data_IF_072640991280
#
_entry.id   IF_072640991280
#
_cell.length_a   1.000
_cell.length_b   1.000
_cell.length_c   1.000
_cell.angle_alpha   90.00
_cell.angle_beta   90.00
_cell.angle_gamma   90.00
#
_symmetry.space_group_name_H-M   'P 1'
#
loop_
_entity.id
_entity.type
_entity.pdbx_description
1 polymer ?
#
# COMPACT_ATOMS: atom_id res chain seq x y z
N UNK A 1 -48.83 35.68 -21.30
CA UNK A 1 -47.30 36.47 -21.69
C UNK A 1 -46.53 35.84 -20.00
N UNK A 2 -45.42 35.45 -20.21
CA UNK A 2 -44.48 35.51 -19.10
C UNK A 2 -44.43 36.52 -18.30
N UNK A 3 -44.11 36.76 -17.21
CA UNK A 3 -43.04 37.50 -16.57
C UNK A 3 -42.51 37.18 -15.22
N UNK A 4 -41.52 36.20 -15.66
CA UNK A 4 -40.61 35.40 -14.62
C UNK A 4 -39.68 36.66 -13.95
N UNK A 5 -39.77 36.99 -12.20
CA UNK A 5 -39.46 38.59 -11.31
C UNK A 5 -37.89 37.28 -11.12
N UNK A 6 -36.99 37.50 -12.03
CA UNK A 6 -35.41 37.64 -11.67
C UNK A 6 -35.16 38.66 -10.81
N UNK A 7 -34.90 38.13 -9.48
CA UNK A 7 -34.75 39.30 -8.50
C UNK A 7 -34.40 38.58 -7.26
N UNK A 8 -32.56 37.92 -7.22
CA UNK A 8 -31.86 38.01 -6.09
C UNK A 8 -30.94 36.61 -5.92
N UNK A 9 -29.85 36.81 -6.89
CA UNK A 9 -28.54 36.59 -6.99
C UNK A 9 -27.79 37.34 -6.44
N UNK A 10 -27.27 38.04 -5.34
CA UNK A 10 -26.34 38.64 -4.86
C UNK A 10 -26.64 38.74 -3.18
N UNK A 11 -25.73 38.11 -2.52
CA UNK A 11 -25.06 38.50 -1.39
C UNK A 11 -24.66 37.29 -0.81
N UNK A 12 -23.43 36.48 -0.97
CA UNK A 12 -22.44 35.54 -0.32
C UNK A 12 -21.24 36.04 -0.50
N UNK A 13 -20.61 36.80 -0.91
CA UNK A 13 -19.10 37.17 -1.06
C UNK A 13 -18.65 37.95 0.29
N UNK A 14 -18.71 37.03 1.49
CA UNK A 14 -17.90 37.51 2.90
C UNK A 14 -16.51 36.57 2.68
N UNK A 15 -15.95 36.49 1.88
CA UNK A 15 -14.81 35.94 2.11
C UNK A 15 -13.49 36.74 3.17
N UNK A 16 -13.71 36.87 4.60
CA UNK A 16 -12.97 37.41 5.13
C UNK A 16 -11.33 36.68 5.26
N UNK A 17 -10.62 37.55 4.41
CA UNK A 17 -9.16 37.30 4.10
C UNK A 17 -8.41 37.27 5.55
N UNK A 18 -8.75 35.92 6.56
CA UNK A 18 -7.97 36.25 7.53
C UNK A 18 -6.25 35.22 7.05
N UNK A 19 -5.57 36.40 7.34
CA UNK A 19 -4.05 36.59 6.77
C UNK A 19 -3.69 35.61 8.21
N UNK A 20 -2.96 34.38 8.12
CA UNK A 20 -2.70 33.47 8.87
C UNK A 20 -1.03 33.79 8.80
N UNK A 21 -0.37 34.85 9.21
CA UNK A 21 1.04 35.44 9.53
C UNK A 21 1.06 34.95 10.92
N UNK A 22 0.34 34.51 11.50
CA UNK A 22 0.55 33.66 13.38
C UNK A 22 1.60 32.49 13.04
N UNK A 23 2.73 32.50 12.94
CA UNK A 23 3.69 31.17 12.99
C UNK A 23 3.17 30.17 13.73
N UNK A 24 2.65 29.30 14.04
CA UNK A 24 2.08 28.14 14.95
C UNK A 24 3.44 27.58 15.47
N UNK A 25 3.56 28.17 16.55
CA UNK A 25 4.08 27.58 17.43
C UNK A 25 3.87 26.83 18.06
N UNK A 26 4.41 25.48 18.04
CA UNK A 26 4.14 24.04 18.92
C UNK A 26 4.67 24.22 20.29
N UNK A 27 3.85 24.17 21.40
CA UNK A 27 4.41 23.90 22.86
C UNK A 27 4.93 22.41 22.99
N UNK A 28 6.56 22.80 22.88
CA UNK A 28 7.33 21.32 23.35
C UNK A 28 9.04 21.29 22.29
N UNK A 29 9.40 23.01 22.16
CA UNK A 29 10.77 22.86 21.97
C UNK A 29 12.20 22.20 22.55
N UNK A 30 11.85 20.74 22.63
CA UNK A 30 12.39 19.92 22.80
C UNK A 30 13.89 20.43 21.85
N UNK A 31 15.04 20.18 22.32
CA UNK A 31 16.55 20.28 21.71
C UNK A 31 16.90 19.61 20.68
N UNK A 32 16.49 20.58 19.08
CA UNK A 32 16.80 19.63 18.13
C UNK A 32 17.76 18.32 18.49
N UNK A 33 16.90 17.32 18.33
CA UNK A 33 17.60 15.92 17.98
C UNK A 33 18.60 16.25 16.78
N UNK A 34 19.89 16.22 17.16
CA UNK A 34 20.78 16.25 15.57
C UNK A 34 20.82 15.43 14.71
N UNK A 35 20.83 15.92 13.56
CA UNK A 35 20.65 14.99 12.12
C UNK A 35 20.33 13.49 12.04
N UNK A 36 19.35 13.27 12.67
CA UNK A 36 18.56 11.93 12.81
C UNK A 36 18.82 11.26 11.02
N UNK A 37 19.34 10.98 10.15
CA UNK A 37 19.24 10.83 9.03
C UNK A 37 17.51 10.15 8.78
N UNK A 38 16.75 11.13 7.73
CA UNK A 38 15.33 10.94 7.84
C UNK A 38 15.53 9.46 6.42
N UNK A 39 15.22 8.29 7.41
CA UNK A 39 15.23 6.88 6.09
C UNK A 39 13.63 7.09 5.69
N UNK A 40 13.86 7.37 4.71
CA UNK A 40 12.74 7.46 3.77
C UNK A 40 12.04 5.32 3.95
N UNK A 41 10.56 4.81 4.12
CA UNK A 41 10.87 3.52 3.55
C UNK A 41 10.95 3.18 2.32
N UNK A 42 11.63 2.31 2.01
CA UNK A 42 12.03 1.70 0.73
C UNK A 42 10.33 1.54 -0.04
N UNK A 43 10.40 1.77 -0.98
CA UNK A 43 9.41 0.92 -2.05
C UNK A 43 9.19 -0.37 -2.03
N UNK A 44 8.30 -1.23 -0.99
CA UNK A 44 8.21 -2.76 -1.73
C UNK A 44 7.80 -3.03 -3.03
N UNK A 45 8.68 -3.96 -3.67
CA UNK A 45 8.19 -4.18 -5.31
C UNK A 45 7.40 -5.74 -4.88
N UNK A 46 6.65 -6.05 -5.55
CA UNK A 46 6.03 -7.00 -5.92
C UNK A 46 6.71 -8.92 -5.96
N UNK A 47 6.61 -9.80 -5.17
CA UNK A 47 7.05 -10.77 -4.98
C UNK A 47 6.18 -11.97 -5.98
N UNK A 48 7.02 -12.51 -7.12
CA UNK A 48 5.79 -13.25 -8.16
C UNK A 48 6.14 -14.94 -6.87
N UNK A 49 5.02 -15.31 -7.18
CA UNK A 49 4.77 -16.86 -7.19
C UNK A 49 4.84 -18.11 -8.19
N UNK A 50 5.48 -19.33 -7.64
CA UNK A 50 6.29 -20.15 -8.68
C UNK A 50 5.76 -20.99 -8.13
N UNK A 51 5.32 -21.89 -9.17
CA UNK A 51 4.64 -23.57 -9.15
C UNK A 51 3.10 -23.49 -7.93
N UNK A 52 2.89 -22.37 -7.56
CA UNK A 52 1.78 -22.21 -7.12
C UNK A 52 1.57 -22.06 -5.66
N UNK A 53 0.50 -21.94 -4.79
CA UNK A 53 0.81 -21.71 -3.55
C UNK A 53 -0.45 -22.62 -2.70
N UNK A 54 -0.48 -22.70 -1.32
CA UNK A 54 -1.18 -23.06 -0.38
C UNK A 54 -2.14 -21.90 0.75
N UNK A 55 -2.92 -21.92 1.09
CA UNK A 55 -3.31 -21.25 2.02
C UNK A 55 -4.58 -22.32 3.23
N UNK A 56 -3.77 -21.81 4.14
CA UNK A 56 -4.38 -23.00 5.68
C UNK A 56 -4.15 -22.12 6.38
N UNK A 57 -5.30 -22.10 7.53
CA UNK A 57 -5.60 -21.49 8.73
C UNK A 57 -4.58 -19.94 8.94
N UNK A 58 -5.37 -19.17 7.70
CA UNK A 58 -4.39 -18.08 7.69
C UNK A 58 -3.02 -17.84 7.46
N UNK A 59 -2.46 -18.94 6.93
CA UNK A 59 -0.84 -18.99 6.34
C UNK A 59 -1.14 -19.44 5.07
N UNK A 60 -0.25 -18.63 4.11
CA UNK A 60 0.03 -18.38 2.84
C UNK A 60 1.39 -18.56 2.52
N UNK A 61 1.40 -20.47 1.94
CA UNK A 61 2.74 -21.46 1.73
C UNK A 61 3.37 -20.69 0.20
N UNK A 62 4.31 -20.23 -0.11
CA UNK A 62 4.34 -20.55 -1.78
C UNK A 62 5.93 -20.58 -1.97
N UNK A 63 6.22 -20.74 -2.73
CA UNK A 63 7.82 -20.09 -3.23
C UNK A 63 7.67 -19.46 -4.50
N UNK A 64 9.33 -18.43 -3.87
CA UNK A 64 9.28 -17.37 -5.17
C UNK A 64 10.77 -17.77 -5.56
N UNK A 65 11.19 -16.78 -6.41
CA UNK A 65 12.97 -16.74 -7.13
C UNK A 65 13.63 -16.28 -6.04
N UNK A 66 14.87 -17.19 -5.33
CA UNK A 66 15.13 -16.70 -4.22
C UNK A 66 16.71 -15.33 -4.48
N UNK A 67 17.22 -16.18 -5.92
CA UNK A 67 17.83 -14.63 -6.47
C UNK A 67 19.88 -15.02 -5.48
N UNK A 68 19.54 -15.90 -4.94
CA UNK A 68 20.77 -16.16 -4.13
C UNK A 68 20.98 -15.01 -3.03
N UNK A 69 19.44 -14.82 -2.46
CA UNK A 69 19.16 -13.99 -1.01
C UNK A 69 17.95 -14.79 -0.33
N UNK A 70 18.16 -14.77 1.25
CA UNK A 70 17.38 -15.37 1.92
C UNK A 70 16.03 -14.56 1.55
N UNK A 71 14.96 -15.41 1.59
CA UNK A 71 13.76 -15.11 1.34
C UNK A 71 13.46 -14.60 3.08
N UNK A 72 13.61 -14.60 4.17
CA UNK A 72 13.52 -14.09 4.88
C UNK A 72 14.00 -12.80 5.65
N UNK A 73 14.77 -12.04 4.58
CA UNK A 73 15.43 -10.80 4.57
C UNK A 73 14.16 -10.15 3.39
N UNK A 74 13.54 -10.40 2.75
CA UNK A 74 12.79 -9.67 1.74
C UNK A 74 11.65 -8.97 2.15
N UNK A 75 11.29 -8.82 3.83
CA UNK A 75 10.60 -8.42 4.50
C UNK A 75 9.10 -8.43 3.84
N UNK A 76 8.47 -9.64 3.33
CA UNK A 76 7.53 -9.56 2.88
C UNK A 76 6.18 -9.50 3.61
N UNK A 77 5.26 -9.12 2.69
CA UNK A 77 3.82 -8.51 3.34
C UNK A 77 2.68 -8.30 2.24
N UNK A 78 1.48 -8.88 2.65
CA UNK A 78 0.21 -9.23 2.01
C UNK A 78 -0.39 -7.40 2.00
N UNK A 79 -0.69 -7.29 0.68
CA UNK A 79 -1.43 -6.04 0.75
C UNK A 79 -2.44 -5.86 -0.51
N UNK A 80 -3.81 -5.56 -0.37
CA UNK A 80 -4.50 -5.54 -1.52
C UNK A 80 -4.13 -4.65 -2.92
N UNK A 81 -4.11 -4.97 -3.37
CA UNK A 81 -4.15 -3.90 -4.91
C UNK A 81 -5.67 -4.12 -5.57
N UNK A 82 -5.80 -3.28 -6.97
CA UNK A 82 -6.97 -2.96 -7.50
C UNK A 82 -6.62 -3.08 -8.68
N UNK A 83 -6.89 -4.30 -9.52
CA UNK A 83 -7.07 -4.16 -11.20
C UNK A 83 -8.71 -3.97 -11.46
N UNK A 84 -8.68 -2.53 -11.95
CA UNK A 84 -10.17 -2.49 -11.86
C UNK A 84 -11.04 -2.37 -10.66
N UNK A 85 -12.08 -2.94 -10.58
CA UNK A 85 -13.12 -3.53 -10.04
C UNK A 85 -12.75 -5.10 -9.05
N UNK A 86 -11.43 -5.58 -9.19
CA UNK A 86 -11.20 -7.07 -8.72
C UNK A 86 -10.47 -6.45 -7.45
N UNK A 87 -9.97 -6.86 -6.58
CA UNK A 87 -9.50 -6.62 -5.25
C UNK A 87 -8.34 -7.77 -5.10
N UNK A 88 -7.03 -7.99 -5.38
CA UNK A 88 -6.20 -8.78 -5.48
C UNK A 88 -4.91 -8.82 -4.37
N UNK A 89 -4.78 -10.40 -3.41
CA UNK A 89 -3.68 -10.51 -2.75
C UNK A 89 -2.69 -10.37 -3.38
N UNK A 90 -1.78 -8.76 -3.01
CA UNK A 90 -0.44 -8.99 -3.47
C UNK A 90 0.44 -9.07 -2.91
N UNK A 91 1.22 -9.74 -2.72
CA UNK A 91 2.69 -9.92 -2.09
C UNK A 91 3.64 -9.09 -2.09
N UNK A 92 4.48 -8.37 -1.55
CA UNK A 92 5.04 -7.20 -1.88
C UNK A 92 6.77 -7.08 -0.90
N UNK A 93 7.88 -7.08 -1.09
CA UNK A 93 9.01 -7.25 -0.40
C UNK A 93 9.82 -6.15 -0.85
N UNK A 94 11.26 -6.55 -0.28
CA UNK A 94 12.41 -6.16 -0.84
C UNK A 94 13.41 -6.57 -1.94
N UNK A 95 12.11 -7.41 -3.00
CA UNK A 95 12.77 -7.73 -3.92
C UNK A 95 12.71 -7.10 -5.28
N UNK A 96 13.91 -7.96 -5.68
CA UNK A 96 14.45 -7.47 -6.68
C UNK A 96 14.00 -7.01 -8.14
N UNK A 97 14.34 -5.65 -8.52
CA UNK A 97 13.03 -5.22 -9.73
C UNK A 97 13.54 -6.21 -10.84
N UNK A 98 14.70 -6.33 -11.04
CA UNK A 98 15.32 -7.50 -11.97
C UNK A 98 15.31 -8.63 -11.80
N UNK A 99 14.64 -9.11 -13.08
CA UNK A 99 14.26 -11.05 -12.95
C UNK A 99 15.14 -11.28 -12.34
N UNK A 100 15.47 -12.30 -11.75
CA UNK A 100 16.87 -13.50 -10.77
C UNK A 100 17.13 -14.05 -12.36
N UNK A 101 18.11 -14.31 -12.78
CA UNK A 101 18.96 -14.89 -13.37
C UNK A 101 19.26 -16.26 -13.37
N UNK A 102 19.17 -16.76 -11.74
CA UNK A 102 19.05 -17.85 -11.43
C UNK A 102 17.86 -18.31 -11.09
N UNK A 103 17.69 -20.15 -11.52
CA UNK A 103 16.33 -20.44 -11.31
C UNK A 103 16.34 -21.10 -10.31
N UNK A 104 16.41 -20.61 -9.54
CA UNK A 104 16.69 -21.17 -7.70
C UNK A 104 15.66 -20.10 -7.47
N UNK A 105 14.55 -21.40 -6.53
CA UNK A 105 13.60 -21.32 -5.87
C UNK A 105 13.16 -21.39 -4.85
N UNK A 106 13.05 -20.91 -3.58
CA UNK A 106 12.99 -20.87 -2.25
C UNK A 106 11.16 -20.51 -1.66
N UNK A 107 11.19 -21.71 -0.76
CA UNK A 107 9.56 -21.01 0.14
C UNK A 107 9.35 -20.24 1.16
N UNK A 108 8.60 -19.56 1.15
CA UNK A 108 7.87 -18.70 2.13
C UNK A 108 7.09 -18.95 2.59
N UNK A 109 6.49 -18.07 3.98
CA UNK A 109 5.16 -18.90 4.38
C UNK A 109 4.87 -17.08 4.87
N UNK A 110 3.70 -16.93 4.99
CA UNK A 110 2.96 -15.62 5.27
C UNK A 110 2.20 -15.66 5.99
N UNK A 111 2.11 -15.20 7.34
CA UNK A 111 1.16 -15.17 7.92
C UNK A 111 -0.28 -13.99 7.38
N UNK A 112 -1.04 -14.37 7.00
CA UNK A 112 -2.35 -12.94 6.81
C UNK A 112 -3.29 -12.97 8.02
N UNK A 113 -3.12 -13.55 9.25
CA UNK A 113 -3.74 -12.86 10.09
C UNK A 113 -4.09 -11.44 10.71
N UNK A 114 -3.77 -10.75 10.93
CA UNK A 114 -3.57 -9.32 10.47
C UNK A 114 -3.67 -8.71 9.52
N UNK A 115 -3.63 -9.14 8.19
CA UNK A 115 -4.23 -9.01 6.43
C UNK A 115 -5.50 -8.91 6.97
N UNK A 116 -6.10 -10.68 7.05
CA UNK A 116 -7.79 -10.43 6.78
C UNK A 116 -8.55 -9.70 7.98
N UNK A 117 -7.89 -9.68 9.14
CA UNK A 117 -8.42 -8.75 10.71
C UNK A 117 -8.98 -7.61 10.29
N UNK A 118 -7.79 -6.67 9.03
CA UNK A 118 -7.96 -5.29 8.60
C UNK A 118 -8.20 -5.04 7.48
N UNK A 119 -8.67 -6.28 6.65
CA UNK A 119 -9.29 -5.99 5.44
C UNK A 119 -10.91 -6.42 5.67
N UNK A 120 -11.23 -5.04 4.71
CA UNK A 120 -13.63 -5.64 5.16
C UNK A 120 -13.89 -6.96 4.27
N UNK A 121 -14.76 -7.51 5.13
CA UNK A 121 -14.81 -8.80 4.09
C UNK A 121 -15.88 -8.64 2.91
N UNK A 122 -16.20 -7.82 2.66
CA UNK A 122 -16.65 -7.77 1.25
C UNK A 122 -15.83 -7.52 -0.22
N UNK A 123 -14.11 -6.98 0.27
CA UNK A 123 -13.12 -7.14 -0.41
C UNK A 123 -12.84 -8.56 -0.12
N UNK A 124 -12.43 -9.20 0.98
CA UNK A 124 -12.11 -10.77 0.78
C UNK A 124 -12.85 -11.63 0.18
N UNK A 125 -14.29 -11.33 0.19
CA UNK A 125 -15.23 -12.41 -0.80
C UNK A 125 -14.81 -12.43 -2.12
N UNK A 126 -14.03 -11.68 -2.37
CA UNK A 126 -13.57 -11.01 -3.88
C UNK A 126 -12.20 -11.52 -4.09
N UNK A 127 -11.19 -11.91 -3.01
CA UNK A 127 -9.92 -11.68 -3.02
C UNK A 127 -9.34 -12.58 -4.43
N UNK A 128 -8.49 -11.90 -4.87
CA UNK A 128 -7.80 -12.90 -6.10
C UNK A 128 -6.20 -13.34 -5.71
N UNK A 129 -5.33 -14.26 -5.23
CA UNK A 129 -4.65 -14.06 -5.51
C UNK A 129 -3.28 -13.83 -6.37
N UNK A 130 -2.65 -12.66 -6.32
CA UNK A 130 -1.66 -12.48 -7.59
C UNK A 130 -0.43 -13.21 -7.63
N UNK A 131 -0.20 -14.37 -8.54
CA UNK A 131 1.17 -15.15 -8.81
C UNK A 131 1.64 -14.81 -9.73
N UNK A 132 1.39 -14.03 -10.52
CA UNK A 132 2.81 -13.05 -11.46
C UNK A 132 2.83 -11.66 -11.83
N UNK A 133 2.65 -10.91 -10.93
CA UNK A 133 2.52 -9.59 -10.80
C UNK A 133 3.28 -8.68 -11.72
N UNK A 134 2.81 -8.13 -12.87
CA UNK A 134 3.24 -7.64 -13.83
C UNK A 134 4.06 -6.48 -12.85
N UNK A 135 4.90 -6.47 -13.26
CA UNK A 135 6.35 -5.22 -13.17
C UNK A 135 6.39 -4.55 -14.13
N UNK A 136 5.94 -3.45 -13.78
CA UNK A 136 6.32 -2.11 -15.01
C UNK A 136 7.17 -0.93 -14.38
#
# INVERSE_FOLDING_TARGET
MKFFKLLSLAAMLATSAASANNAIVFPGSNSAVGDAPIVFPKAKTPVPIVGGYTLENGLLTASTWNCGINLEDLDMEAKVHWEGNTPQLLIVGDYPENMCRAAFTGEFTLDLTQFIHNTPVHILDRLEVVTNPRFR
#
